data_IF_615120760423
#
_entry.id   IF_615120760423
#
_cell.length_a   1.000
_cell.length_b   1.000
_cell.length_c   1.000
_cell.angle_alpha   90.00
_cell.angle_beta   90.00
_cell.angle_gamma   90.00
#
_symmetry.space_group_name_H-M   'P 1'
#
loop_
_entity.id
_entity.type
_entity.pdbx_description
1 polymer ?
#
# COMPACT_ATOMS: atom_id res chain seq x y z
N UNK A 1 17.55 -5.77 -13.22
CA UNK A 1 17.36 -6.35 -11.46
C UNK A 1 15.96 -5.69 -11.40
N UNK A 2 14.67 -6.31 -11.53
CA UNK A 2 13.44 -5.11 -11.00
C UNK A 2 13.73 -4.69 -9.60
N UNK A 3 13.27 -3.24 -9.53
CA UNK A 3 13.60 -2.46 -8.06
C UNK A 3 12.92 -3.18 -7.35
N UNK A 4 12.81 -3.72 -6.65
CA UNK A 4 11.79 -4.24 -5.33
C UNK A 4 11.54 -3.61 -4.37
N UNK A 5 11.86 -2.09 -4.71
CA UNK A 5 10.78 -1.08 -3.95
C UNK A 5 10.63 -0.08 -4.88
N UNK A 6 9.03 0.10 -4.44
CA UNK A 6 8.55 1.46 -4.93
C UNK A 6 7.78 2.34 -4.61
N UNK A 7 8.20 3.41 -4.49
CA UNK A 7 7.29 4.52 -3.74
C UNK A 7 5.88 4.45 -4.20
N UNK A 8 5.21 4.87 -2.97
CA UNK A 8 3.98 5.39 -3.05
C UNK A 8 2.97 6.17 -3.79
N UNK A 9 4.09 7.55 -4.33
CA UNK A 9 3.52 8.40 -5.25
C UNK A 9 3.16 8.10 -6.31
N UNK A 10 4.23 6.72 -6.87
CA UNK A 10 4.27 6.44 -8.12
C UNK A 10 3.56 5.27 -8.11
N UNK A 11 3.39 4.75 -7.18
CA UNK A 11 1.93 3.51 -6.74
C UNK A 11 -0.12 4.95 -7.93
N UNK A 12 0.36 5.38 -6.65
CA UNK A 12 -0.87 6.48 -6.65
C UNK A 12 -0.65 6.92 -8.11
N UNK A 13 -0.08 7.60 -8.35
CA UNK A 13 0.07 7.85 -9.95
C UNK A 13 0.06 6.95 -10.94
N UNK A 14 0.36 5.55 -10.90
CA UNK A 14 -0.19 4.41 -11.94
C UNK A 14 -1.53 3.97 -11.87
N UNK A 15 -1.90 4.22 -10.77
CA UNK A 15 -3.02 4.32 -10.20
C UNK A 15 -4.26 5.27 -11.19
N UNK A 16 -4.13 6.38 -11.16
CA UNK A 16 -4.50 6.96 -11.70
C UNK A 16 -4.70 7.57 -13.08
N UNK A 17 -3.79 6.89 -13.60
CA UNK A 17 -3.23 6.85 -15.12
C UNK A 17 -3.66 5.36 -15.64
N UNK A 18 -4.13 4.96 -14.78
CA UNK A 18 -4.62 3.40 -14.92
C UNK A 18 -3.79 2.08 -15.67
N UNK A 19 -2.65 2.17 -15.17
CA UNK A 19 -1.70 1.26 -15.50
C UNK A 19 -1.63 0.18 -14.16
N UNK A 20 -2.04 0.27 -12.87
CA UNK A 20 -2.21 -0.66 -11.99
C UNK A 20 -4.03 0.12 -11.89
N UNK A 21 -4.71 -1.54 -11.41
CA UNK A 21 -5.99 -1.51 -11.06
C UNK A 21 -6.10 -2.35 -9.91
N UNK A 22 -6.98 -1.81 -9.09
CA UNK A 22 -7.44 -2.74 -8.32
C UNK A 22 -8.93 -3.66 -8.38
N UNK A 23 -8.62 -5.31 -8.59
CA UNK A 23 -9.11 -6.22 -9.50
C UNK A 23 -10.80 -6.17 -8.76
N UNK A 24 -11.98 -6.04 -9.56
CA UNK A 24 -13.19 -5.91 -8.64
C UNK A 24 -13.72 -6.86 -8.02
N UNK A 25 -12.99 -8.23 -7.53
CA UNK A 25 -12.63 -9.22 -6.44
C UNK A 25 -12.16 -9.12 -5.08
N UNK A 26 -11.36 -7.69 -5.02
CA UNK A 26 -10.75 -7.26 -3.99
C UNK A 26 -11.91 -7.17 -3.32
N UNK A 27 -11.52 -7.78 -2.06
CA UNK A 27 -12.54 -7.38 -0.66
C UNK A 27 -12.51 -5.78 -0.72
N UNK A 28 -13.63 -5.01 0.06
CA UNK A 28 -13.55 -3.81 0.46
C UNK A 28 -12.27 -3.64 1.50
N UNK A 29 -12.59 -2.43 1.72
CA UNK A 29 -11.73 -1.88 2.91
C UNK A 29 -12.27 -1.78 4.39
N UNK A 30 -11.13 -2.65 5.26
CA UNK A 30 -11.87 -2.58 6.56
C UNK A 30 -11.11 -2.46 7.45
N UNK A 31 -10.02 -1.78 7.24
CA UNK A 31 -9.45 -1.00 8.94
C UNK A 31 -10.12 -0.05 9.22
N UNK A 32 -10.29 -0.26 10.85
CA UNK A 32 -10.59 1.05 11.47
C UNK A 32 -9.94 1.80 11.63
N UNK A 33 -10.15 3.58 12.44
CA UNK A 33 -9.08 4.61 12.25
C UNK A 33 -7.70 3.49 13.46
N UNK A 34 -8.08 3.33 14.25
CA UNK A 34 -7.39 2.79 15.26
C UNK A 34 -5.88 1.46 14.53
N UNK A 35 -6.44 1.12 13.82
CA UNK A 35 -5.70 0.27 13.03
C UNK A 35 -4.78 0.63 12.01
N UNK A 36 -5.23 2.02 11.28
CA UNK A 36 -4.65 2.64 10.53
C UNK A 36 -3.31 3.41 11.49
N UNK A 37 -3.66 4.10 12.38
CA UNK A 37 -2.80 4.76 13.60
C UNK A 37 -1.90 3.78 14.08
N UNK A 38 -2.14 2.76 14.35
CA UNK A 38 -0.70 1.62 15.03
C UNK A 38 0.03 1.40 13.63
N UNK A 39 -0.43 1.21 12.61
CA UNK A 39 0.64 1.17 11.07
C UNK A 39 1.14 1.72 10.56
N UNK A 40 1.02 3.70 11.43
CA UNK A 40 1.73 4.51 10.86
C UNK A 40 2.71 4.84 11.53
N UNK A 41 2.21 4.11 13.36
CA UNK A 41 3.32 4.15 14.67
C UNK A 41 4.36 3.12 14.01
N UNK A 42 3.78 2.35 13.62
CA UNK A 42 4.30 1.14 13.17
C UNK A 42 5.78 1.68 11.87
N UNK A 43 5.58 1.89 11.07
CA UNK A 43 6.70 2.23 9.87
C UNK A 43 7.06 3.91 10.95
N UNK A 44 6.75 4.46 11.09
CA UNK A 44 7.64 5.88 11.99
C UNK A 44 8.87 5.02 12.89
N UNK A 45 8.12 4.03 13.56
CA UNK A 45 9.47 3.25 14.58
C UNK A 45 10.53 2.18 13.98
N UNK A 46 9.91 2.10 12.10
CA UNK A 46 11.08 0.87 11.66
C UNK A 46 10.63 0.04 11.94
N UNK A 47 9.58 -0.62 12.43
CA UNK A 47 9.48 -2.26 12.37
C UNK A 47 9.00 -2.65 11.07
N UNK A 48 9.27 -3.76 10.77
CA UNK A 48 9.09 -4.39 9.83
C UNK A 48 7.80 -4.59 9.15
N UNK A 49 7.29 -4.34 8.34
CA UNK A 49 6.07 -4.64 7.91
C UNK A 49 6.08 -4.92 6.36
N UNK A 50 4.77 -5.72 5.95
CA UNK A 50 4.37 -6.15 4.83
C UNK A 50 4.61 -5.57 3.41
N UNK A 51 4.91 -6.45 2.30
CA UNK A 51 4.89 -6.15 1.31
C UNK A 51 3.66 -6.56 0.30
N UNK A 52 3.55 -5.66 -0.64
CA UNK A 52 2.27 -5.26 -1.73
C UNK A 52 2.62 -6.30 -2.72
N UNK A 53 1.34 -7.13 -3.23
CA UNK A 53 1.17 -7.83 -4.31
C UNK A 53 1.00 -6.87 -5.58
N UNK A 54 1.30 -6.53 -6.42
CA UNK A 54 1.07 -5.77 -7.84
C UNK A 54 0.69 -6.62 -8.81
#
# INVERSE_FOLDING_TARGET
MAETYYFVKDLINDLERGRIRIPSFQRGFVWDAEQVAYFIDSIYKGFPFGSILL
#
